data_IF_811016960473
#
_entry.id   IF_811016960473
#
_cell.length_a   1.000
_cell.length_b   1.000
_cell.length_c   1.000
_cell.angle_alpha   90.00
_cell.angle_beta   90.00
_cell.angle_gamma   90.00
#
_symmetry.space_group_name_H-M   'P 1'
#
loop_
_entity.id
_entity.type
_entity.pdbx_description
1 polymer ?
#
# COMPACT_ATOMS: atom_id res chain seq x y z
N UNK A 1 2.67 5.28 -13.14
CA UNK A 1 4.40 5.13 -11.99
C UNK A 1 3.83 5.97 -10.66
N UNK A 2 3.29 4.97 -9.24
CA UNK A 2 3.44 5.58 -8.05
C UNK A 2 4.47 6.25 -8.21
N UNK A 3 4.83 7.58 -7.82
CA UNK A 3 6.07 8.11 -6.96
C UNK A 3 6.22 7.76 -5.71
N UNK A 4 6.95 6.95 -5.48
CA UNK A 4 7.93 6.32 -4.22
C UNK A 4 8.25 7.85 -3.73
N UNK A 5 7.60 8.47 -3.40
CA UNK A 5 8.19 9.72 -2.26
C UNK A 5 8.47 9.13 -0.71
N UNK A 6 9.54 8.91 -0.46
CA UNK A 6 9.60 8.61 0.88
C UNK A 6 9.54 9.64 1.78
N UNK A 7 8.63 9.85 2.71
CA UNK A 7 8.70 10.81 3.53
C UNK A 7 9.56 10.19 5.01
N UNK A 8 10.71 11.01 5.22
CA UNK A 8 11.69 10.12 6.12
C UNK A 8 11.46 11.34 7.36
N UNK A 9 10.39 11.78 7.65
CA UNK A 9 10.20 12.87 8.85
C UNK A 9 9.44 11.72 10.09
N UNK A 10 10.32 12.06 11.11
CA UNK A 10 10.18 11.20 12.47
C UNK A 10 8.37 11.48 12.53
N UNK A 11 7.82 10.34 13.38
CA UNK A 11 6.78 10.24 14.01
C UNK A 11 7.26 10.42 15.47
N UNK A 12 7.66 11.54 16.16
CA UNK A 12 8.16 11.59 17.53
C UNK A 12 6.83 11.49 18.25
N UNK A 13 5.25 11.87 17.64
CA UNK A 13 4.06 11.57 18.98
C UNK A 13 3.20 10.78 18.40
N UNK A 14 2.73 10.14 19.55
CA UNK A 14 1.34 9.37 19.04
C UNK A 14 0.26 10.24 18.55
N UNK A 15 0.51 11.37 18.91
CA UNK A 15 -0.43 12.69 18.48
C UNK A 15 -0.36 12.81 16.59
N UNK A 16 1.09 12.84 16.40
CA UNK A 16 1.32 12.44 14.58
C UNK A 16 1.28 11.83 14.40
N UNK A 17 1.25 10.17 14.95
CA UNK A 17 0.66 9.07 14.54
C UNK A 17 -0.79 8.98 14.07
N UNK A 18 -1.72 9.51 14.95
CA UNK A 18 -3.36 9.72 14.21
C UNK A 18 -3.36 10.38 13.37
N UNK A 19 -2.97 12.04 13.80
CA UNK A 19 -3.43 12.58 12.43
C UNK A 19 -3.02 11.93 11.39
N UNK A 20 -1.92 11.25 11.14
CA UNK A 20 -1.58 10.16 9.64
C UNK A 20 -2.78 9.90 9.08
N UNK A 21 -3.16 8.92 10.21
CA UNK A 21 -4.31 7.80 9.78
C UNK A 21 -5.62 8.93 9.42
N UNK A 22 -6.05 9.86 10.03
CA UNK A 22 -6.98 10.75 10.34
C UNK A 22 -7.10 11.38 9.02
N UNK A 23 -5.78 11.92 8.07
CA UNK A 23 -5.65 12.19 6.75
C UNK A 23 -6.13 11.47 5.58
N UNK A 24 -6.22 10.18 5.77
CA UNK A 24 -6.65 9.39 5.04
C UNK A 24 -8.61 9.28 5.08
N UNK A 25 -9.33 9.96 6.28
CA UNK A 25 -10.57 9.85 5.93
C UNK A 25 -11.45 10.74 4.90
N UNK A 26 -12.34 10.13 4.37
CA UNK A 26 -12.71 10.28 2.89
C UNK A 26 -14.61 10.26 3.52
N UNK A 27 -15.25 11.01 2.90
CA UNK A 27 -16.54 11.09 3.22
C UNK A 27 -17.27 10.75 2.08
N UNK A 28 -18.46 9.64 2.02
CA UNK A 28 -19.02 8.43 1.34
C UNK A 28 -19.35 8.84 -0.39
N UNK A 29 -19.38 10.46 -0.52
CA UNK A 29 -19.10 10.98 -2.00
C UNK A 29 -17.62 10.08 -2.85
N UNK A 30 -16.44 9.85 -2.02
CA UNK A 30 -15.00 9.78 -2.35
C UNK A 30 -14.63 8.28 -1.81
N UNK A 31 -16.03 7.50 -1.41
CA UNK A 31 -15.52 5.92 -1.24
C UNK A 31 -15.01 5.44 -2.93
N UNK A 32 -14.09 4.64 -2.90
CA UNK A 32 -14.01 4.01 -3.61
C UNK A 32 -13.73 2.26 -3.33
N UNK A 33 -12.91 1.83 -4.70
CA UNK A 33 -12.83 -0.28 -4.40
C UNK A 33 -11.57 -0.09 -4.86
N UNK A 34 -10.67 -0.49 -3.77
CA UNK A 34 -10.02 -1.22 -4.06
C UNK A 34 -9.66 -3.06 -4.58
N UNK A 35 -8.64 -3.23 -5.09
CA UNK A 35 -8.65 -4.87 -5.25
C UNK A 35 -6.98 -5.17 -5.54
N UNK A 36 -6.80 -6.05 -4.53
CA UNK A 36 -5.11 -6.58 -4.78
C UNK A 36 -5.01 -7.96 -4.62
N UNK A 37 -4.44 -8.45 -5.80
CA UNK A 37 -4.17 -10.09 -5.95
C UNK A 37 -2.70 -9.77 -6.38
N UNK A 38 -2.61 -11.50 -5.66
CA UNK A 38 -1.13 -12.07 -5.24
C UNK A 38 -1.24 -13.30 -6.66
N UNK A 39 0.05 -13.60 -7.14
CA UNK A 39 0.24 -14.28 -8.07
C UNK A 39 1.65 -15.20 -7.66
N UNK A 40 1.39 -16.35 -8.13
CA UNK A 40 2.64 -17.68 -7.57
C UNK A 40 2.88 -17.59 -9.64
N UNK A 41 4.01 -16.88 -9.78
CA UNK A 41 4.74 -17.31 -11.27
C UNK A 41 5.61 -18.42 -11.44
N UNK A 42 5.47 -18.85 -12.20
CA UNK A 42 6.01 -20.65 -12.15
C UNK A 42 6.62 -20.83 -13.68
N UNK A 43 7.95 -21.50 -14.28
CA UNK A 43 8.14 -21.46 -15.58
C UNK A 43 7.10 -23.27 -15.75
N UNK A 44 6.34 -22.71 -17.21
CA UNK A 44 5.97 -23.74 -17.72
C UNK A 44 6.38 -25.13 -17.75
N UNK A 45 8.28 -25.07 -18.22
CA UNK A 45 8.37 -25.98 -17.92
C UNK A 45 9.20 -26.53 -16.68
N UNK A 46 8.83 -27.97 -15.76
CA UNK A 46 9.20 -28.26 -14.90
C UNK A 46 8.50 -27.54 -13.30
N UNK A 47 7.41 -26.73 -13.47
CA UNK A 47 6.93 -25.98 -12.92
C UNK A 47 7.55 -25.26 -11.63
N UNK A 48 8.84 -24.42 -11.83
CA UNK A 48 9.26 -24.03 -10.86
C UNK A 48 9.36 -22.37 -10.39
N UNK A 49 9.13 -22.25 -8.83
CA UNK A 49 9.26 -21.09 -9.08
C UNK A 49 10.02 -19.79 -9.66
N UNK A 50 9.79 -19.04 -10.21
CA UNK A 50 10.73 -17.74 -10.91
C UNK A 50 11.83 -17.24 -10.24
N UNK A 51 13.15 -16.94 -10.41
CA UNK A 51 14.32 -16.50 -9.43
C UNK A 51 13.98 -15.13 -8.99
#
# INVERSE_FOLDING_TARGET
MARDQIDMTPIETRAELVAWFEAGSKPKSQFRIGTEHEKFPFAIEGNKPVP
#
